data_IF_166588412589
#
_entry.id   IF_166588412589
#
_cell.length_a   1.000
_cell.length_b   1.000
_cell.length_c   1.000
_cell.angle_alpha   90.00
_cell.angle_beta   90.00
_cell.angle_gamma   90.00
#
_symmetry.space_group_name_H-M   'P 1'
#
loop_
_entity.id
_entity.type
_entity.pdbx_description
1 polymer ?
#
# COMPACT_ATOMS: atom_id res chain seq x y z
N UNK A 1 -12.61 4.27 0.68
CA UNK A 1 -11.25 4.75 1.25
C UNK A 1 -10.14 4.49 0.11
N UNK A 2 -9.07 4.79 -0.55
CA UNK A 2 -8.22 4.19 -1.35
C UNK A 2 -7.22 5.11 -0.33
N UNK A 3 -6.13 3.79 -0.13
CA UNK A 3 -5.23 3.72 1.01
C UNK A 3 -3.72 3.78 0.30
N UNK A 4 -3.47 4.41 0.10
CA UNK A 4 -1.55 4.32 -0.62
C UNK A 4 -0.78 3.69 0.61
N UNK A 5 -0.20 2.79 0.16
CA UNK A 5 0.64 1.28 0.68
C UNK A 5 0.18 0.46 2.12
N UNK A 6 -1.10 0.32 1.73
CA UNK A 6 -2.06 -0.61 2.21
C UNK A 6 -1.99 -2.01 1.43
N UNK A 7 -1.62 -2.93 2.11
CA UNK A 7 -2.16 -4.50 1.07
C UNK A 7 -3.73 -4.83 1.70
N UNK A 8 -4.16 -5.83 1.15
CA UNK A 8 -5.30 -6.14 1.27
C UNK A 8 -4.83 -7.40 2.80
N UNK A 9 -5.93 -7.51 3.90
CA UNK A 9 -6.06 -7.81 4.64
C UNK A 9 -4.92 -7.14 5.92
N UNK A 10 -4.68 -6.07 5.78
CA UNK A 10 -3.71 -5.08 6.91
C UNK A 10 -5.21 -4.40 7.58
N UNK A 11 -4.16 -4.15 9.06
CA UNK A 11 -4.58 -3.33 9.78
C UNK A 11 -3.75 -1.83 9.73
N UNK A 12 -3.93 -0.85 9.84
CA UNK A 12 -3.26 0.38 9.44
C UNK A 12 -3.70 1.38 10.09
N UNK A 13 -2.76 2.36 10.67
CA UNK A 13 -3.01 4.06 10.71
C UNK A 13 -2.64 4.64 9.74
N UNK A 14 -3.48 5.58 9.19
CA UNK A 14 -3.69 6.22 8.31
C UNK A 14 -3.88 7.77 8.35
N UNK A 15 -3.55 8.46 7.55
CA UNK A 15 -4.32 9.87 7.25
C UNK A 15 -4.82 10.51 6.10
N UNK A 16 -5.91 10.68 5.84
CA UNK A 16 -7.00 11.58 5.46
C UNK A 16 -5.60 12.87 4.20
N UNK A 17 -5.76 12.22 3.14
CA UNK A 17 -5.18 13.05 1.87
C UNK A 17 -5.79 13.73 1.17
N UNK A 18 -7.14 13.06 0.71
CA UNK A 18 -8.27 14.07 0.04
C UNK A 18 -9.91 13.53 0.77
N UNK A 19 -10.58 14.30 0.59
CA UNK A 19 -12.63 14.11 0.81
C UNK A 19 -12.89 13.91 -0.24
N UNK A 20 -13.35 13.27 -0.97
CA UNK A 20 -14.33 13.64 -2.37
C UNK A 20 -15.69 12.80 -2.25
N UNK A 21 -16.66 13.20 -3.29
CA UNK A 21 -17.85 13.13 -3.26
C UNK A 21 -17.82 11.38 -3.67
N UNK A 22 -16.99 11.11 -4.71
CA UNK A 22 -17.10 9.47 -5.16
C UNK A 22 -16.29 8.72 -3.94
N UNK A 23 -14.57 8.81 -3.85
CA UNK A 23 -14.00 8.26 -2.47
C UNK A 23 -13.10 8.83 -2.17
N UNK A 24 -12.87 8.79 -0.95
CA UNK A 24 -11.90 9.15 -0.24
C UNK A 24 -9.97 9.08 -0.13
N UNK A 25 -9.27 9.41 -0.21
CA UNK A 25 -8.27 8.46 -0.30
C UNK A 25 -6.67 9.22 0.97
N UNK A 26 -6.41 8.49 1.40
CA UNK A 26 -5.28 8.34 2.56
C UNK A 26 -4.00 7.68 1.80
N UNK A 27 -2.58 8.03 3.22
CA UNK A 27 -1.85 7.15 3.24
C UNK A 27 -1.61 6.69 4.81
N UNK A 28 -0.87 5.64 4.34
CA UNK A 28 -0.75 4.48 5.43
C UNK A 28 0.79 5.32 6.48
N UNK A 29 0.50 5.47 7.62
CA UNK A 29 1.34 6.50 8.25
C UNK A 29 2.30 4.61 9.43
N UNK A 30 1.22 4.21 9.47
CA UNK A 30 1.64 3.01 10.46
C UNK A 30 0.80 1.73 10.09
N UNK A 31 1.70 0.36 9.65
CA UNK A 31 1.20 -0.53 9.63
C UNK A 31 1.50 -1.38 10.98
N UNK A 32 -0.15 -1.50 11.60
CA UNK A 32 -0.36 -2.68 13.25
C UNK A 32 -0.46 -3.73 12.71
N UNK A 33 -1.30 -4.58 11.88
CA UNK A 33 -0.76 -5.59 11.49
C UNK A 33 -0.85 -5.66 10.18
N UNK A 34 0.45 -6.60 9.28
CA UNK A 34 1.29 -6.67 8.02
C UNK A 34 0.40 -7.94 7.87
N UNK A 35 0.28 -7.51 6.25
CA UNK A 35 -0.13 -9.26 5.49
C UNK A 35 0.88 -9.90 5.71
N UNK A 36 0.36 -11.17 5.89
CA UNK A 36 1.38 -12.08 5.40
C UNK A 36 2.38 -12.40 4.40
N UNK A 37 1.75 -11.85 2.94
CA UNK A 37 2.57 -11.45 1.93
C UNK A 37 3.22 -9.91 1.30
N UNK A 38 3.54 -9.48 3.10
CA UNK A 38 4.04 -7.98 2.89
C UNK A 38 5.60 -8.58 2.96
N UNK A 39 5.98 -7.64 1.63
CA UNK A 39 8.11 -7.99 1.83
C UNK A 39 8.30 -6.06 1.76
N UNK A 40 9.62 -6.23 1.97
CA UNK A 40 9.95 -5.20 2.06
C UNK A 40 10.73 -5.25 0.55
N UNK A 41 10.17 -3.65 0.32
CA UNK A 41 10.39 -3.26 -1.30
C UNK A 41 12.18 -3.77 -1.76
N UNK A 42 12.49 -4.23 -2.70
CA UNK A 42 13.74 -3.79 -3.62
C UNK A 42 14.14 -3.02 -3.58
N UNK A 43 13.55 -1.98 -4.36
CA UNK A 43 13.95 -0.64 -4.43
C UNK A 43 14.42 0.18 -3.41
N UNK A 44 15.57 0.75 -3.48
CA UNK A 44 15.65 2.04 -2.46
C UNK A 44 14.53 3.28 -2.54
N UNK A 45 14.23 3.78 -3.62
CA UNK A 45 13.52 4.23 -4.26
C UNK A 45 12.03 4.34 -4.09
N UNK A 46 11.49 3.47 -3.85
CA UNK A 46 10.18 2.67 -3.28
C UNK A 46 9.22 3.92 -2.82
N UNK A 47 7.94 3.98 -2.90
CA UNK A 47 7.75 5.05 -1.96
C UNK A 47 7.91 6.77 -2.47
N UNK A 48 9.11 6.78 -3.39
CA UNK A 48 9.37 8.05 -3.80
C UNK A 48 9.05 8.46 -5.26
N UNK A 49 9.60 7.62 -6.04
CA UNK A 49 10.31 7.56 -7.64
C UNK A 49 8.64 7.12 -8.26
N UNK A 50 7.73 6.89 -8.16
CA UNK A 50 6.43 6.17 -8.93
C UNK A 50 6.52 5.15 -9.63
N UNK A 51 7.77 4.69 -9.71
CA UNK A 51 7.98 3.54 -10.63
C UNK A 51 7.18 2.40 -11.02
N UNK A 52 6.94 2.10 -9.33
CA UNK A 52 6.34 1.07 -9.13
C UNK A 52 5.58 0.79 -7.57
N UNK A 53 4.44 0.39 -7.90
CA UNK A 53 3.51 0.16 -6.59
C UNK A 53 2.95 -0.68 -5.96
N UNK A 54 3.26 -1.90 -6.58
CA UNK A 54 3.53 -3.40 -5.30
C UNK A 54 5.09 -3.80 -5.13
N UNK A 55 6.16 -3.56 -5.01
CA UNK A 55 7.32 -3.96 -4.91
C UNK A 55 6.99 -4.35 -2.86
N UNK A 56 5.66 -4.03 -2.46
CA UNK A 56 6.35 -4.09 -1.14
C UNK A 56 4.88 -5.49 -1.26
N UNK A 57 4.67 -6.01 -2.25
CA UNK A 57 3.86 -7.07 -1.99
C UNK A 57 4.83 -8.48 -2.56
N UNK A 58 4.69 -9.51 -2.54
CA UNK A 58 5.90 -10.78 -3.19
C UNK A 58 4.95 -11.10 -4.38
N UNK A 59 6.09 -11.10 -4.82
CA UNK A 59 6.09 -11.65 -6.17
C UNK A 59 4.86 -12.22 -7.16
N UNK A 60 4.51 -13.35 -6.15
CA UNK A 60 3.63 -14.22 -6.86
C UNK A 60 1.83 -13.59 -6.05
N UNK A 61 2.32 -13.06 -5.23
CA UNK A 61 1.40 -12.42 -5.02
C UNK A 61 0.73 -11.19 -5.60
N UNK A 62 1.52 -10.33 -6.45
CA UNK A 62 1.54 -9.62 -7.66
C UNK A 62 0.61 -10.00 -8.96
N UNK A 63 1.29 -11.34 -9.23
CA UNK A 63 0.59 -12.25 -10.86
C UNK A 63 -0.58 -12.08 -10.21
N UNK A 64 -1.28 -12.75 -8.87
CA UNK A 64 -2.43 -13.00 -8.76
C UNK A 64 -3.49 -11.82 -8.57
N UNK A 65 -3.40 -10.81 -7.85
CA UNK A 65 -3.44 -9.18 -8.15
C UNK A 65 -3.98 -8.87 -9.14
N UNK A 66 -4.10 -9.23 -10.09
CA UNK A 66 -4.25 -8.95 -11.32
C UNK A 66 -5.21 -9.29 -12.35
#
# INVERSE_FOLDING_TARGET
IFIHGALPGETVRFTYNKIQKRFDEGTVQEILTAAPKRVLPKCPHFGICGGCSLQHLETTAQIQAN
#
